data_IF_536560153530
#
_entry.id   IF_536560153530
#
_cell.length_a   1.000
_cell.length_b   1.000
_cell.length_c   1.000
_cell.angle_alpha   90.00
_cell.angle_beta   90.00
_cell.angle_gamma   90.00
#
_symmetry.space_group_name_H-M   'P 1'
#
loop_
_entity.id
_entity.type
_entity.pdbx_description
1 polymer ?
#
# COMPACT_ATOMS: atom_id res chain seq x y z
N UNK A 1 -15.72 -4.41 -4.20
CA UNK A 1 -15.00 -3.90 -3.22
C UNK A 1 -15.25 -3.22 -2.43
N UNK A 2 -14.78 -3.33 -1.19
CA UNK A 2 -15.34 -1.90 -0.10
C UNK A 2 -14.10 -0.94 0.15
N UNK A 3 -14.18 0.49 0.08
CA UNK A 3 -13.03 1.12 0.73
C UNK A 3 -13.94 2.09 1.13
N UNK A 4 -12.57 2.18 3.16
CA UNK A 4 -12.86 3.14 4.03
C UNK A 4 -11.69 4.02 4.06
N UNK A 5 -12.04 4.65 3.88
CA UNK A 5 -10.79 5.99 3.86
C UNK A 5 -11.23 7.44 4.16
N UNK A 6 -10.20 8.46 4.05
CA UNK A 6 -10.74 10.00 4.38
C UNK A 6 -11.23 10.52 4.16
N UNK A 7 -12.08 9.92 2.40
CA UNK A 7 -12.88 10.67 1.87
C UNK A 7 -14.08 10.18 1.97
N UNK A 8 -14.22 8.61 2.48
CA UNK A 8 -15.66 7.98 2.67
C UNK A 8 -15.46 6.56 2.69
N UNK A 9 -17.04 6.11 2.79
CA UNK A 9 -17.01 4.94 3.13
C UNK A 9 -17.95 4.14 1.52
N UNK A 10 -17.03 3.28 1.03
CA UNK A 10 -17.32 2.96 -0.28
C UNK A 10 -17.85 1.79 -0.40
N UNK A 11 -18.88 1.08 -1.45
CA UNK A 11 -19.02 0.46 -1.99
C UNK A 11 -19.21 0.21 -3.47
N UNK A 12 -17.73 -1.11 -4.10
CA UNK A 12 -17.50 -0.42 -5.65
C UNK A 12 -17.25 0.75 -5.87
N UNK A 13 -17.82 1.71 -6.79
CA UNK A 13 -17.83 3.50 -7.12
C UNK A 13 -18.29 4.16 -6.55
N UNK A 14 -19.06 3.34 -5.82
CA UNK A 14 -20.83 4.29 -4.58
C UNK A 14 -19.99 4.78 -3.35
N UNK A 15 -20.11 6.09 -3.22
CA UNK A 15 -20.23 6.44 -2.11
C UNK A 15 -21.75 6.41 -1.01
N UNK A 16 -20.93 5.78 0.19
CA UNK A 16 -22.23 5.47 1.14
C UNK A 16 -22.32 6.24 1.97
N UNK A 17 -21.31 6.30 2.58
CA UNK A 17 -20.95 7.62 3.94
C UNK A 17 -19.80 8.66 3.56
N UNK A 18 -19.89 9.81 3.37
CA UNK A 18 -19.45 10.80 3.56
C UNK A 18 -18.36 11.23 4.47
N UNK A 19 -17.47 12.25 4.59
CA UNK A 19 -16.44 12.60 5.42
C UNK A 19 -15.69 11.34 5.64
N UNK A 20 -14.86 11.88 6.84
CA UNK A 20 -13.41 10.77 7.53
C UNK A 20 -14.32 9.76 7.83
N UNK A 21 -13.77 8.94 7.20
CA UNK A 21 -14.35 7.19 7.54
C UNK A 21 -13.07 6.46 6.91
N UNK A 22 -12.08 7.06 7.69
CA UNK A 22 -10.88 5.88 8.14
C UNK A 22 -10.71 5.73 9.65
N UNK A 23 -11.63 4.87 9.77
CA UNK A 23 -12.14 4.70 11.06
C UNK A 23 -12.38 3.31 11.49
N UNK A 24 -12.43 2.88 12.78
CA UNK A 24 -12.96 1.24 13.06
C UNK A 24 -14.41 0.82 12.58
N UNK A 25 -14.62 1.80 12.90
CA UNK A 25 -16.35 1.81 12.46
C UNK A 25 -17.03 1.76 11.28
N UNK A 26 -16.62 2.46 10.56
CA UNK A 26 -16.63 2.27 8.85
C UNK A 26 -15.83 0.83 8.43
N UNK A 27 -14.75 0.43 8.77
CA UNK A 27 -13.95 -0.63 8.71
C UNK A 27 -14.93 -1.81 9.14
N UNK A 28 -15.54 -1.47 10.45
CA UNK A 28 -16.35 -3.24 10.63
C UNK A 28 -17.53 -3.14 9.84
N UNK A 29 -17.96 -2.23 9.67
CA UNK A 29 -19.18 -2.48 8.50
C UNK A 29 -18.43 -2.96 7.32
N UNK A 30 -17.62 -2.54 6.50
CA UNK A 30 -17.13 -3.91 5.21
C UNK A 30 -16.93 -4.60 5.31
N UNK A 31 -15.92 -5.36 6.55
CA UNK A 31 -15.55 -6.88 7.21
C UNK A 31 -16.83 -7.36 7.55
N UNK A 32 -18.15 -7.00 8.14
CA UNK A 32 -19.55 -7.38 8.20
C UNK A 32 -20.74 -7.73 6.88
N UNK A 33 -20.29 -6.68 6.38
CA UNK A 33 -21.03 -6.62 4.66
C UNK A 33 -20.75 -8.00 4.11
N UNK A 34 -21.85 -8.66 3.60
CA UNK A 34 -21.78 -10.23 2.89
C UNK A 34 -21.42 -9.58 1.16
N UNK A 35 -21.76 -8.28 0.96
CA UNK A 35 -21.82 -7.50 0.10
C UNK A 35 -19.96 -7.54 -0.77
N UNK A 36 -19.61 -7.56 0.42
CA UNK A 36 -17.74 -7.26 0.51
C UNK A 36 -16.71 -8.29 0.15
N UNK A 37 -16.68 -8.91 -1.11
CA UNK A 37 -15.68 -10.18 -1.48
C UNK A 37 -13.95 -9.62 -0.86
N UNK A 38 -13.18 -7.77 -1.56
CA UNK A 38 -12.32 -7.54 -0.70
C UNK A 38 -12.63 -6.41 0.04
N UNK A 39 -11.78 -5.64 1.15
CA UNK A 39 -12.21 -4.63 2.07
C UNK A 39 -10.79 -4.31 1.67
N UNK A 40 -10.70 -2.57 1.31
CA UNK A 40 -9.37 -1.50 1.52
C UNK A 40 -9.49 -0.80 2.70
N UNK A 41 -8.63 -0.83 3.44
CA UNK A 41 -8.80 0.02 4.79
C UNK A 41 -8.12 1.15 5.11
N UNK A 42 -7.88 2.08 5.02
CA UNK A 42 -6.76 3.51 5.43
C UNK A 42 -6.64 3.25 6.79
N UNK A 43 -5.94 2.93 7.42
CA UNK A 43 -5.40 2.88 8.74
C UNK A 43 -4.08 3.88 8.78
N UNK A 44 -4.27 5.01 9.78
CA UNK A 44 -3.51 6.51 10.33
C UNK A 44 -3.01 5.89 11.38
N UNK A 45 -2.33 6.35 12.27
CA UNK A 45 -1.63 6.68 13.45
C UNK A 45 -2.36 7.15 14.44
N UNK A 46 -3.62 7.74 14.17
CA UNK A 46 -4.22 8.09 15.54
C UNK A 46 -5.32 6.84 15.34
N UNK A 47 -5.29 6.13 14.40
CA UNK A 47 -6.58 4.80 14.84
C UNK A 47 -6.29 3.58 15.18
N UNK A 48 -4.91 3.56 14.96
CA UNK A 48 -4.09 2.68 15.55
C UNK A 48 -3.93 2.56 16.89
N UNK A 49 -3.56 3.91 17.14
CA UNK A 49 -3.74 4.46 18.57
C UNK A 49 -5.00 4.58 19.51
N UNK A 50 -5.81 4.90 18.95
CA UNK A 50 -7.04 5.22 19.78
C UNK A 50 -8.49 4.29 19.41
N UNK A 51 -8.24 3.55 18.84
CA UNK A 51 -9.14 2.57 18.13
C UNK A 51 -8.74 1.01 18.16
N UNK A 52 -7.62 1.18 17.56
CA UNK A 52 -7.19 -0.10 17.03
C UNK A 52 -6.88 -0.33 15.47
N UNK A 53 -6.74 -1.69 15.10
CA UNK A 53 -7.06 -1.98 13.54
C UNK A 53 -8.27 -2.58 13.62
N UNK A 54 -9.28 -3.00 12.51
CA UNK A 54 -10.71 -3.73 12.68
C UNK A 54 -10.57 -4.72 12.52
N UNK A 55 -9.74 -5.32 12.18
CA UNK A 55 -9.50 -6.73 11.99
C UNK A 55 -7.64 -7.03 12.61
N UNK A 56 -7.46 -8.35 13.12
CA UNK A 56 -6.58 -9.15 13.35
C UNK A 56 -5.70 -9.63 12.50
N UNK A 57 -5.62 -10.18 11.27
CA UNK A 57 -4.87 -9.94 10.32
C UNK A 57 -5.43 -9.27 8.78
N UNK A 58 -4.51 -9.25 8.03
CA UNK A 58 -4.92 -9.18 6.63
C UNK A 58 -3.84 -9.97 5.62
N UNK A 59 -4.49 -10.37 4.49
CA UNK A 59 -3.49 -10.73 3.14
C UNK A 59 -2.81 -10.41 2.70
N UNK A 60 -2.75 -8.62 2.57
CA UNK A 60 -2.17 -7.54 2.25
C UNK A 60 -2.03 -6.29 3.61
N UNK A 61 -0.52 -6.05 3.46
CA UNK A 61 -0.59 -4.66 4.39
C UNK A 61 0.47 -4.05 3.68
N UNK A 62 -0.39 -2.89 3.52
CA UNK A 62 0.65 -2.02 2.40
C UNK A 62 0.93 -0.67 3.44
N UNK A 63 2.22 -0.02 3.45
CA UNK A 63 2.87 0.71 3.95
C UNK A 63 3.68 1.56 2.98
N UNK A 64 2.73 3.29 3.04
CA UNK A 64 3.62 4.00 1.45
C UNK A 64 4.70 5.09 2.09
N UNK A 65 4.33 5.92 3.28
CA UNK A 65 5.60 6.72 3.02
C UNK A 65 5.22 7.10 4.59
N UNK A 66 6.65 7.05 5.62
CA UNK A 66 6.50 8.37 6.61
C UNK A 66 7.38 9.13 6.98
N UNK A 67 6.28 10.28 6.92
CA UNK A 67 6.85 11.39 7.55
C UNK A 67 6.49 11.33 8.95
N UNK A 68 7.62 11.07 9.81
CA UNK A 68 7.34 11.19 11.44
C UNK A 68 6.93 12.14 12.15
N UNK A 69 7.30 13.46 11.56
CA UNK A 69 6.99 14.74 12.11
C UNK A 69 5.59 14.99 11.81
N UNK A 70 4.47 14.93 10.98
CA UNK A 70 3.05 14.83 10.76
C UNK A 70 2.02 14.23 11.95
N UNK A 71 2.68 12.88 12.98
CA UNK A 71 2.25 11.99 14.10
C UNK A 71 2.95 12.83 15.42
N UNK A 72 3.86 13.93 15.18
CA UNK A 72 4.27 14.02 16.82
C UNK A 72 3.41 14.89 17.78
N UNK A 73 3.16 14.85 19.16
CA UNK A 73 2.62 15.28 19.87
C UNK A 73 1.34 14.64 20.29
N UNK A 74 0.43 14.12 19.91
CA UNK A 74 -0.86 12.88 19.68
C UNK A 74 -0.56 11.87 20.70
N UNK A 75 -1.15 11.33 21.66
CA UNK A 75 -0.92 10.40 22.06
C UNK A 75 0.78 9.93 22.64
N UNK A 76 1.59 11.31 22.88
CA UNK A 76 3.10 10.97 23.40
C UNK A 76 3.99 10.45 22.67
N UNK A 77 3.89 10.77 21.16
CA UNK A 77 4.27 10.39 20.12
C UNK A 77 5.44 11.75 19.87
N UNK A 78 6.50 11.17 19.77
CA UNK A 78 7.86 11.98 20.18
C UNK A 78 8.65 12.02 19.13
N UNK A 79 9.00 11.08 18.94
CA UNK A 79 10.12 10.71 18.12
C UNK A 79 9.52 9.69 16.59
N UNK A 80 10.83 9.44 15.85
CA UNK A 80 10.29 9.08 14.76
C UNK A 80 10.57 7.47 14.95
N UNK A 81 10.91 6.86 16.09
CA UNK A 81 11.11 5.45 16.54
C UNK A 81 9.33 5.31 17.14
N UNK A 82 8.86 6.33 17.93
CA UNK A 82 7.36 5.79 18.46
C UNK A 82 6.29 5.80 16.96
N UNK A 83 7.03 6.79 16.20
CA UNK A 83 6.19 6.28 14.59
C UNK A 83 6.29 5.60 14.08
N UNK A 84 7.45 4.63 14.25
CA UNK A 84 7.75 3.53 13.46
C UNK A 84 6.97 2.02 14.31
N UNK A 85 7.37 1.87 15.82
CA UNK A 85 6.84 1.00 16.37
C UNK A 85 4.80 1.04 16.19
N UNK A 86 4.58 2.36 15.88
CA UNK A 86 2.73 2.80 15.82
C UNK A 86 2.76 1.82 14.18
N UNK A 87 3.14 2.31 13.45
CA UNK A 87 3.04 2.26 11.93
C UNK A 87 3.13 0.63 11.91
N UNK A 88 4.65 -0.23 12.49
CA UNK A 88 4.95 -0.94 11.57
C UNK A 88 3.68 -2.42 12.20
N UNK A 89 2.75 -2.23 13.53
CA UNK A 89 1.26 -2.88 13.32
C UNK A 89 0.94 -3.27 12.02
N UNK A 90 1.08 -2.68 10.80
CA UNK A 90 0.05 -2.80 9.66
C UNK A 90 0.97 -4.68 9.05
N UNK A 91 2.57 -4.21 9.53
CA UNK A 91 3.38 -5.68 9.09
C UNK A 91 2.68 -6.74 10.15
N UNK A 92 3.15 -6.33 11.18
CA UNK A 92 2.80 -7.27 12.16
C UNK A 92 1.41 -8.24 12.25
N UNK A 93 0.43 -7.60 11.48
CA UNK A 93 -0.84 -8.08 11.18
C UNK A 93 -1.18 -8.79 9.71
N UNK A 94 0.22 -9.01 8.54
CA UNK A 94 0.33 -9.70 7.90
C UNK A 94 0.19 -11.35 7.67
N UNK A 95 -0.49 -12.37 7.35
CA UNK A 95 -0.76 -13.43 7.36
C UNK A 95 0.23 -13.74 6.87
N UNK A 96 1.17 -15.14 7.73
CA UNK A 96 2.49 -15.94 6.76
C UNK A 96 2.34 -16.21 5.59
N UNK A 97 0.96 -16.90 4.48
CA UNK A 97 0.80 -16.82 3.52
C UNK A 97 0.67 -15.38 2.83
N UNK A 98 0.52 -13.73 3.47
CA UNK A 98 -0.09 -12.79 3.30
C UNK A 98 1.39 -11.87 2.38
N UNK A 99 1.21 -10.87 2.39
CA UNK A 99 2.36 -9.97 1.44
C UNK A 99 2.17 -8.70 2.16
N UNK A 100 3.84 -8.40 2.75
CA UNK A 100 4.02 -6.71 3.36
C UNK A 100 4.12 -6.14 1.32
N UNK A 101 3.32 -5.30 1.08
CA UNK A 101 3.95 -4.07 0.47
C UNK A 101 4.55 -3.26 0.58
N UNK A 102 5.42 -2.62 0.60
CA UNK A 102 6.58 -1.65 1.51
C UNK A 102 6.91 -0.81 0.51
N UNK A 103 7.23 0.63 0.86
CA UNK A 103 7.88 1.12 -0.05
C UNK A 103 9.43 1.44 0.04
N UNK A 104 10.24 0.64 -0.75
CA UNK A 104 11.87 0.52 -0.78
C UNK A 104 12.39 2.14 -0.65
N UNK A 105 12.08 2.92 -1.36
CA UNK A 105 12.49 4.79 -0.79
C UNK A 105 12.29 5.15 0.22
N UNK A 106 11.60 4.83 1.38
CA UNK A 106 11.41 4.84 2.99
C UNK A 106 12.60 3.78 3.67
N UNK A 107 13.69 4.53 4.06
CA UNK A 107 14.50 3.42 4.91
C UNK A 107 13.53 3.05 5.99
N UNK A 108 12.62 4.02 6.59
CA UNK A 108 11.99 3.53 7.97
C UNK A 108 10.53 2.27 7.02
N UNK A 109 10.58 2.31 6.54
CA UNK A 109 9.49 1.74 5.47
C UNK A 109 10.39 0.19 5.58
N UNK A 110 11.01 0.41 4.88
CA UNK A 110 12.22 -0.64 4.41
C UNK A 110 12.33 -1.51 5.73
N UNK A 111 12.90 -1.26 6.92
CA UNK A 111 13.04 -1.84 8.26
C UNK A 111 11.77 -2.55 8.85
N UNK A 112 10.51 -2.17 8.45
CA UNK A 112 9.77 -3.04 8.52
C UNK A 112 9.71 -4.21 8.10
N UNK A 113 10.26 -4.51 7.00
CA UNK A 113 10.70 -5.62 6.08
C UNK A 113 10.90 -7.03 7.14
N UNK A 114 12.05 -6.52 7.96
CA UNK A 114 12.17 -7.86 8.93
C UNK A 114 11.43 -8.47 9.95
N UNK A 115 10.07 -7.62 10.09
CA UNK A 115 9.05 -7.99 10.87
C UNK A 115 8.00 -8.41 10.34
N UNK A 116 7.67 -8.67 9.37
CA UNK A 116 7.11 -9.82 8.24
C UNK A 116 7.30 -11.13 8.11
N UNK A 117 6.14 -12.08 8.54
CA UNK A 117 5.86 -13.43 8.78
C UNK A 117 5.93 -13.93 7.52
N UNK A 118 5.18 -12.97 6.90
CA UNK A 118 5.14 -13.39 5.32
C UNK A 118 5.68 -12.66 4.09
N UNK A 119 5.07 -12.71 2.55
CA UNK A 119 5.79 -12.51 1.65
C UNK A 119 6.11 -10.76 1.92
N UNK A 120 7.33 -10.26 1.84
CA UNK A 120 7.95 -8.68 1.32
C UNK A 120 8.10 -8.60 -0.50
N UNK A 121 7.08 -7.59 -0.81
CA UNK A 121 7.41 -7.08 -2.20
C UNK A 121 7.51 -5.59 -1.73
N UNK A 122 8.64 -5.24 -2.25
CA UNK A 122 8.84 -4.06 -1.97
C UNK A 122 8.13 -3.11 -3.58
N UNK A 123 7.71 -2.02 -3.55
CA UNK A 123 7.49 -0.66 -4.71
C UNK A 123 8.53 0.04 -4.26
N UNK A 124 8.98 1.29 -5.46
CA UNK A 124 9.40 2.27 -5.45
C UNK A 124 10.25 2.26 -7.25
N UNK A 125 10.06 4.12 -6.94
CA UNK A 125 10.54 4.77 -8.26
C UNK A 125 11.89 4.62 -8.88
N UNK A 126 13.17 4.36 -8.04
CA UNK A 126 14.41 4.16 -8.04
C UNK A 126 14.37 2.71 -8.24
N UNK A 127 14.36 1.84 -8.82
CA UNK A 127 14.53 0.34 -9.32
C UNK A 127 16.41 -0.08 -8.87
N UNK A 128 17.80 1.10 -8.64
CA UNK A 128 18.59 0.90 -8.54
C UNK A 128 18.93 1.44 -7.04
N UNK A 129 17.81 1.82 -6.55
CA UNK A 129 17.98 1.38 -5.13
C UNK A 129 18.45 0.11 -4.35
N UNK A 130 19.58 0.16 -3.65
CA UNK A 130 20.25 -1.19 -3.18
C UNK A 130 19.39 -2.14 -2.82
N UNK A 131 18.04 -1.35 -1.78
CA UNK A 131 17.31 -2.36 -1.51
C UNK A 131 16.39 -3.37 -2.68
N UNK A 132 15.99 -2.73 -3.56
CA UNK A 132 15.61 -3.02 -4.29
C UNK A 132 16.29 -4.24 -5.32
N UNK A 133 17.36 -3.84 -5.66
CA UNK A 133 18.30 -4.26 -6.23
C UNK A 133 18.34 -5.82 -5.48
N UNK A 134 19.23 -6.17 -4.30
CA UNK A 134 19.48 -6.75 -3.62
C UNK A 134 18.06 -7.37 -3.32
N UNK A 135 17.15 -7.22 -3.09
CA UNK A 135 15.83 -8.21 -3.05
C UNK A 135 15.31 -9.06 -4.16
N UNK A 136 15.38 -8.34 -5.26
CA UNK A 136 15.05 -8.84 -6.94
C UNK A 136 16.45 -10.36 -6.69
N UNK A 137 17.90 -9.65 -6.29
CA UNK A 137 18.78 -10.85 -6.99
C UNK A 137 18.44 -12.41 -5.76
N UNK A 138 17.30 -11.96 -4.73
CA UNK A 138 16.81 -13.39 -3.72
C UNK A 138 15.57 -13.84 -4.56
N UNK A 139 15.79 -12.96 -5.59
CA UNK A 139 14.13 -14.05 -6.37
C UNK A 139 12.82 -13.31 -6.01
N UNK A 140 12.72 -12.70 -5.13
CA UNK A 140 11.54 -12.13 -4.67
C UNK A 140 11.12 -10.89 -5.29
N UNK A 141 9.63 -10.69 -5.12
CA UNK A 141 8.78 -9.71 -5.88
C UNK A 141 9.11 -8.53 -5.60
N UNK A 142 9.08 -7.13 -6.76
CA UNK A 142 8.90 -5.80 -6.51
C UNK A 142 8.45 -5.09 -7.49
N UNK A 143 7.80 -4.02 -7.74
CA UNK A 143 6.92 -2.94 -8.20
C UNK A 143 7.30 -1.95 -8.51
N UNK A 144 8.33 -1.75 -9.76
CA UNK A 144 9.30 -0.77 -10.17
C UNK A 144 9.21 0.21 -11.37
N UNK A 145 9.60 1.40 -11.26
CA UNK A 145 9.15 1.99 -12.75
C UNK A 145 10.79 2.01 -13.33
N UNK A 146 10.95 1.25 -14.35
CA UNK A 146 11.88 1.19 -15.58
C UNK A 146 11.80 1.53 -16.66
N UNK A 147 12.65 2.59 -17.18
CA UNK A 147 12.67 3.17 -18.42
C UNK A 147 11.29 3.98 -18.83
N UNK A 148 10.36 4.38 -17.53
CA UNK A 148 9.23 5.08 -17.71
C UNK A 148 7.99 4.12 -17.61
N UNK A 149 8.15 2.98 -17.68
CA UNK A 149 7.44 1.91 -17.45
C UNK A 149 6.86 1.42 -15.60
N UNK A 150 5.83 1.38 -15.58
CA UNK A 150 5.20 0.42 -14.49
C UNK A 150 6.05 -0.94 -14.49
N UNK A 151 6.51 -1.42 -13.86
CA UNK A 151 7.07 -3.25 -14.30
C UNK A 151 6.82 -3.95 -12.90
N UNK A 152 6.25 -4.60 -13.06
CA UNK A 152 6.41 -5.72 -12.22
C UNK A 152 7.48 -7.21 -12.29
N UNK A 153 8.55 -7.01 -11.08
CA UNK A 153 9.41 -7.67 -11.21
C UNK A 153 9.56 -8.87 -10.34
N UNK A 154 9.81 -10.10 -10.71
CA UNK A 154 10.53 -11.33 -9.71
C UNK A 154 11.47 -11.66 -10.05
N UNK A 155 12.83 -11.56 -9.17
CA UNK A 155 14.08 -11.90 -9.63
C UNK A 155 14.55 -11.03 -11.14
N UNK A 156 15.08 -11.75 -12.07
CA UNK A 156 15.47 -11.22 -13.00
C UNK A 156 13.92 -11.28 -14.48
N UNK A 157 12.94 -11.67 -13.65
CA UNK A 157 11.58 -11.91 -14.79
C UNK A 157 11.03 -9.87 -14.89
N UNK A 158 10.55 -9.74 -15.88
CA UNK A 158 9.75 -8.55 -15.38
C UNK A 158 8.70 -8.52 -16.64
N UNK A 159 7.37 -8.02 -15.84
CA UNK A 159 6.30 -8.12 -16.64
C UNK A 159 6.31 -6.38 -16.85
N UNK A 160 6.22 -5.58 -17.95
CA UNK A 160 5.78 -4.03 -17.91
C UNK A 160 4.31 -4.23 -18.03
N UNK A 161 3.65 -3.07 -17.25
CA UNK A 161 2.22 -2.61 -17.57
C UNK A 161 1.69 -1.53 -18.06
N UNK A 162 2.37 -0.50 -18.05
CA UNK A 162 2.19 0.66 -18.54
C UNK A 162 3.05 1.47 -18.59
N UNK A 163 3.18 2.83 -19.67
CA UNK A 163 4.16 4.16 -19.63
C UNK A 163 3.30 4.89 -18.60
N UNK A 164 4.67 5.51 -17.52
CA UNK A 164 3.93 6.64 -17.20
C UNK A 164 3.29 7.88 -17.00
N UNK A 165 4.17 8.13 -18.36
CA UNK A 165 3.81 9.31 -18.84
C UNK A 165 2.07 9.80 -19.81
N UNK A 166 1.96 8.90 -20.15
CA UNK A 166 0.95 8.40 -20.68
C UNK A 166 -0.60 8.60 -20.11
N UNK A 167 -0.33 7.73 -18.58
CA UNK A 167 -1.07 7.55 -18.09
C UNK A 167 -1.77 8.73 -17.36
N UNK A 168 -2.78 9.15 -16.82
CA UNK A 168 -3.81 10.20 -16.19
C UNK A 168 -3.13 10.29 -14.47
N UNK A 169 -2.99 9.40 -13.80
CA UNK A 169 -2.50 8.88 -12.53
C UNK A 169 -1.11 9.81 -12.50
N UNK A 170 -0.38 9.24 -13.26
CA UNK A 170 1.28 9.30 -13.44
C UNK A 170 1.63 10.16 -14.26
N UNK A 171 1.04 11.23 -15.25
CA UNK A 171 1.77 11.86 -16.46
C UNK A 171 2.30 12.99 -15.95
N UNK A 172 2.85 13.97 -16.87
CA UNK A 172 3.87 14.98 -16.96
C UNK A 172 2.95 15.95 -15.39
N UNK A 173 3.82 15.95 -14.24
CA UNK A 173 3.66 17.08 -13.40
C UNK A 173 2.83 15.72 -12.13
N UNK A 174 2.71 15.06 -12.30
CA UNK A 174 2.53 14.18 -11.11
C UNK A 174 3.30 14.16 -10.28
N UNK A 175 3.38 14.32 -8.42
CA UNK A 175 4.36 14.09 -7.73
C UNK A 175 5.18 12.40 -7.42
N UNK A 176 5.93 12.32 -6.95
CA UNK A 176 6.55 11.26 -6.71
C UNK A 176 5.60 10.58 -5.16
N UNK A 177 5.19 11.49 -4.59
CA UNK A 177 3.87 10.43 -3.82
C UNK A 177 2.72 9.84 -4.50
N UNK A 178 2.28 10.06 -5.27
CA UNK A 178 1.25 9.71 -6.60
C UNK A 178 1.30 8.77 -7.16
N UNK A 179 2.91 8.75 -7.75
CA UNK A 179 3.71 7.31 -8.54
C UNK A 179 3.87 6.32 -6.96
N UNK A 180 4.31 6.56 -6.25
CA UNK A 180 4.22 5.80 -5.13
C UNK A 180 3.16 4.98 -5.02
N UNK A 181 1.61 5.83 -4.87
CA UNK A 181 0.51 5.43 -4.30
C UNK A 181 -0.09 4.27 -5.24
N UNK A 182 0.53 4.55 -6.86
CA UNK A 182 -0.14 3.32 -8.09
C UNK A 182 0.67 2.71 -8.09
N UNK A 183 1.63 2.62 -7.74
CA UNK A 183 2.95 1.17 -7.62
C UNK A 183 2.49 0.58 -6.56
N UNK A 184 2.14 1.21 -4.99
CA UNK A 184 1.57 0.44 -4.23
C UNK A 184 0.35 -0.49 -4.45
N UNK A 185 -0.76 0.50 -5.44
CA UNK A 185 -1.86 -0.14 -5.75
C UNK A 185 -2.07 -1.18 -6.34
N UNK A 186 -1.07 -1.41 -7.29
CA UNK A 186 -0.97 -2.35 -8.70
C UNK A 186 0.29 -3.32 -7.59
N UNK A 187 0.75 -3.13 -6.84
CA UNK A 187 1.91 -3.95 -5.67
C UNK A 187 0.83 -5.24 -5.15
N UNK A 188 -0.15 -4.52 -4.37
CA UNK A 188 -1.39 -4.57 -3.35
C UNK A 188 -2.29 -5.71 -4.27
N UNK A 189 -2.44 -5.31 -5.81
CA UNK A 189 -3.20 -6.09 -6.29
C UNK A 189 -2.88 -7.38 -7.04
N UNK A 190 -1.53 -7.08 -7.71
CA UNK A 190 -0.57 -8.33 -7.38
C UNK A 190 -0.31 -9.51 -6.53
N UNK A 191 -0.74 -8.73 -5.43
CA UNK A 191 -0.58 -10.09 -4.02
C UNK A 191 -1.67 -10.39 -3.97
N UNK A 192 -2.53 -9.99 -4.55
CA UNK A 192 -4.14 -10.44 -4.37
C UNK A 192 -4.28 -11.84 -5.31
N UNK A 193 -3.23 -12.08 -6.31
CA UNK A 193 -3.65 -12.67 -7.48
C UNK A 193 -3.97 -12.19 -8.55
N UNK A 194 -4.25 -10.84 -9.00
CA UNK A 194 -5.15 -10.04 -9.95
C UNK A 194 -3.72 -10.13 -11.38
N UNK A 195 -4.61 -10.71 -12.21
CA UNK A 195 -3.56 -10.84 -13.08
C UNK A 195 -3.21 -9.25 -13.97
N UNK A 196 -2.07 -9.31 -14.53
CA UNK A 196 -1.03 -7.65 -15.54
C UNK A 196 -1.74 -6.86 -15.81
N UNK A 197 -2.82 -7.59 -16.83
CA UNK A 197 -3.53 -6.87 -17.90
C UNK A 197 -4.84 -6.38 -17.24
N UNK A 198 -5.17 -6.88 -16.12
CA UNK A 198 -6.28 -6.41 -15.00
C UNK A 198 -5.89 -5.65 -14.05
N UNK A 199 -4.61 -5.44 -13.41
CA UNK A 199 -4.05 -4.41 -12.89
C UNK A 199 -4.06 -3.07 -13.88
N UNK A 200 -3.11 -3.21 -15.22
CA UNK A 200 -3.39 -2.44 -16.02
C UNK A 200 -4.55 -1.53 -16.43
N UNK A 201 -5.69 -2.68 -17.04
CA UNK A 201 -6.89 -1.98 -16.88
C UNK A 201 -7.48 -1.13 -15.99
N UNK A 202 -7.77 -2.10 -14.65
CA UNK A 202 -8.16 -0.53 -13.84
C UNK A 202 -7.46 0.62 -13.53
N UNK A 203 -5.88 0.45 -13.50
CA UNK A 203 -5.69 1.56 -13.16
C UNK A 203 -5.80 2.51 -14.55
N UNK A 204 -5.57 2.29 -16.00
CA UNK A 204 -6.02 3.06 -16.78
C UNK A 204 -7.55 3.69 -16.75
N UNK A 205 -8.14 2.83 -16.62
CA UNK A 205 -9.89 2.88 -16.55
C UNK A 205 -10.29 4.16 -15.06
N UNK A 206 -9.11 4.14 -14.34
CA UNK A 206 -9.32 4.90 -13.00
C UNK A 206 -9.79 6.47 -13.12
N UNK A 207 -10.95 6.75 -12.54
CA UNK A 207 -11.47 8.54 -12.45
C UNK A 207 -10.74 9.29 -11.64
N UNK A 208 -9.93 10.54 -11.31
CA UNK A 208 -9.60 11.34 -10.83
C UNK A 208 -10.87 12.81 -10.26
#
# INVERSE_FOLDING_TARGET
VGLACSDGLFYDQRLVENGNRANWTAARKLLLSRMTEAAVIENGNDVILGEGLAYDRCQVGVVTDIDPARHFGKFYIETPEHVFNVLRTQVDVVLPDGVAVLNGNDPLVVDMARLCDGEVMFFGSEPEAPVIIEHLAQGKRAVVVRNGFLVLATGNQEVQLFELAGNALTGAGTGSAQIGSVLAAAGAAWALGITPDLIRAGIESFEV
#
